data_IF_306638196094
#
_entry.id   IF_306638196094
#
_cell.length_a   1.000
_cell.length_b   1.000
_cell.length_c   1.000
_cell.angle_alpha   90.00
_cell.angle_beta   90.00
_cell.angle_gamma   90.00
#
_symmetry.space_group_name_H-M   'P 1'
#
loop_
_entity.id
_entity.type
_entity.pdbx_description
1 polymer ?
#
# COMPACT_ATOMS: atom_id res chain seq x y z
N UNK A 1 -12.86 -0.97 29.25
CA UNK A 1 -13.53 -0.60 27.96
C UNK A 1 -13.14 -1.82 26.68
N UNK A 2 -14.16 -2.13 26.12
CA UNK A 2 -13.97 -2.61 24.72
C UNK A 2 -13.57 -1.74 24.16
N UNK A 3 -12.34 -2.57 22.91
CA UNK A 3 -12.09 -1.36 21.87
C UNK A 3 -12.99 -1.74 20.90
N UNK A 4 -13.79 -0.69 19.98
CA UNK A 4 -14.44 -0.40 19.09
C UNK A 4 -14.14 -1.48 17.92
N UNK A 5 -14.28 -2.36 17.55
CA UNK A 5 -14.07 -3.53 16.50
C UNK A 5 -14.00 -2.72 15.26
N UNK A 6 -12.87 -3.26 14.80
CA UNK A 6 -11.71 -2.52 13.59
C UNK A 6 -12.97 -2.68 12.37
N UNK A 7 -14.17 -3.15 12.25
CA UNK A 7 -15.24 -3.74 11.30
C UNK A 7 -14.82 -5.04 10.20
N UNK A 8 -15.57 -5.60 9.21
CA UNK A 8 -14.83 -6.59 8.78
C UNK A 8 -13.73 -6.10 8.11
N UNK A 9 -12.44 -7.04 7.93
CA UNK A 9 -11.12 -6.86 7.06
C UNK A 9 -10.90 -7.79 6.23
N UNK A 10 -10.47 -7.54 5.16
CA UNK A 10 -9.61 -8.41 4.04
C UNK A 10 -8.64 -8.47 4.61
N UNK A 11 -7.35 -9.32 4.30
CA UNK A 11 -6.27 -9.74 4.35
C UNK A 11 -5.65 -9.40 2.83
N UNK A 12 -4.63 -9.11 2.79
CA UNK A 12 -3.61 -9.21 1.73
C UNK A 12 -2.40 -9.33 1.83
N UNK A 13 -1.42 -10.22 1.46
CA UNK A 13 -0.30 -10.10 1.68
C UNK A 13 0.53 -9.40 0.30
N UNK A 14 1.81 -8.90 0.19
CA UNK A 14 2.39 -8.86 -0.44
C UNK A 14 3.89 -8.62 0.08
N UNK A 15 4.83 -8.86 -0.96
CA UNK A 15 6.34 -8.67 -1.01
C UNK A 15 6.89 -7.84 -1.35
N UNK A 16 6.84 -6.22 -0.90
CA UNK A 16 7.75 -5.36 -1.53
C UNK A 16 9.19 -5.42 -1.45
N UNK A 17 9.98 -4.97 -2.47
CA UNK A 17 11.26 -5.22 -2.27
C UNK A 17 11.80 -3.94 -0.87
N UNK A 18 13.18 -4.69 -0.58
CA UNK A 18 13.87 -4.11 0.81
C UNK A 18 13.82 -2.65 0.30
N UNK A 19 13.59 -1.95 -0.28
CA UNK A 19 14.03 -0.16 -0.71
C UNK A 19 13.08 0.33 -0.69
N UNK A 20 11.47 -0.29 -1.21
CA UNK A 20 10.30 0.13 -0.80
C UNK A 20 10.02 0.00 0.59
N UNK A 21 10.72 -1.02 1.05
CA UNK A 21 10.00 -1.13 2.65
C UNK A 21 10.90 -0.34 3.56
N UNK A 22 12.11 -0.01 2.74
CA UNK A 22 12.68 0.99 3.88
C UNK A 22 11.95 2.48 3.50
N UNK A 23 11.86 3.16 2.77
CA UNK A 23 10.62 3.60 2.30
C UNK A 23 9.88 4.20 2.94
N UNK A 24 8.99 3.39 2.66
CA UNK A 24 7.48 2.78 3.86
C UNK A 24 7.91 3.82 5.01
N UNK A 25 9.12 2.71 6.07
CA UNK A 25 9.40 2.97 7.39
C UNK A 25 9.71 4.53 7.27
N UNK A 26 10.48 4.73 6.40
CA UNK A 26 10.79 6.90 6.61
C UNK A 26 9.51 7.61 6.00
N UNK A 27 8.44 7.11 5.52
CA UNK A 27 7.10 7.57 5.28
C UNK A 27 6.47 7.56 6.82
N UNK A 28 6.04 6.23 6.86
CA UNK A 28 5.81 6.16 8.45
C UNK A 28 6.21 6.94 9.67
N UNK A 29 6.93 6.76 9.89
CA UNK A 29 8.17 7.91 10.77
C UNK A 29 8.11 9.30 10.65
N UNK A 30 7.47 9.92 9.73
CA UNK A 30 7.16 11.16 9.10
C UNK A 30 6.19 11.38 9.59
N UNK A 31 4.84 10.29 9.93
CA UNK A 31 3.37 10.17 10.15
C UNK A 31 2.79 9.78 11.40
N UNK A 32 2.03 10.44 11.84
CA UNK A 32 1.71 10.37 13.12
C UNK A 32 0.43 8.78 13.31
N UNK A 33 0.94 8.02 12.31
CA UNK A 33 0.30 6.41 11.80
C UNK A 33 1.05 5.46 12.65
N UNK A 34 0.44 4.48 13.63
CA UNK A 34 0.75 3.49 14.62
C UNK A 34 2.03 2.25 14.23
N UNK A 35 1.87 2.50 12.79
CA UNK A 35 2.45 1.02 12.17
C UNK A 35 2.60 0.75 10.47
N UNK A 36 3.42 0.36 9.90
CA UNK A 36 3.43 0.05 8.09
C UNK A 36 2.10 -0.13 7.66
N UNK A 37 1.56 -1.65 8.61
CA UNK A 37 0.47 -1.86 7.79
C UNK A 37 -0.72 -0.79 8.03
N UNK A 38 -0.82 -0.37 8.76
CA UNK A 38 -2.14 0.65 9.68
C UNK A 38 -2.29 1.83 7.57
N UNK A 39 -0.72 2.63 8.14
CA UNK A 39 -0.22 3.71 6.82
C UNK A 39 -0.66 2.92 5.55
N UNK A 40 -0.27 1.95 5.24
CA UNK A 40 -0.86 0.84 4.18
C UNK A 40 -2.22 1.23 3.73
N UNK A 41 -2.75 0.50 5.03
CA UNK A 41 -4.08 0.60 4.81
C UNK A 41 -4.84 2.06 4.68
N UNK A 42 -4.57 2.48 5.50
CA UNK A 42 -5.16 4.24 4.79
C UNK A 42 -4.95 4.40 3.31
N UNK A 43 -3.81 4.38 3.18
CA UNK A 43 -3.13 5.00 2.07
C UNK A 43 -4.18 4.08 0.49
N UNK A 44 -4.49 3.03 0.78
CA UNK A 44 -5.00 2.14 -0.15
C UNK A 44 -6.58 2.68 -0.14
N UNK A 45 -6.96 3.07 1.11
CA UNK A 45 -8.53 3.54 1.45
C UNK A 45 -8.65 4.82 0.62
N UNK A 46 -7.65 5.72 0.27
CA UNK A 46 -7.57 7.06 -0.33
C UNK A 46 -7.26 6.43 -2.46
N UNK A 47 -6.38 5.66 -2.29
CA UNK A 47 -6.46 5.47 -3.87
C UNK A 47 -7.14 4.52 -4.34
N UNK A 48 -8.52 3.50 -3.80
CA UNK A 48 -9.62 3.54 -3.40
C UNK A 48 -10.61 4.44 -4.22
N UNK A 49 -10.67 5.54 -3.58
CA UNK A 49 -11.61 6.41 -3.77
C UNK A 49 -12.79 6.30 -2.54
N UNK A 50 -11.89 5.56 -1.28
CA UNK A 50 -13.05 5.74 0.23
C UNK A 50 -12.15 6.04 1.14
N UNK A 51 -12.09 7.70 1.06
CA UNK A 51 -11.60 8.41 2.30
C UNK A 51 -11.91 8.25 3.76
N UNK A 52 -13.15 8.04 3.80
CA UNK A 52 -13.93 7.87 5.28
C UNK A 52 -13.87 6.64 5.70
N UNK A 53 -12.52 5.16 5.44
CA UNK A 53 -12.11 4.17 5.68
C UNK A 53 -10.96 4.53 6.47
N UNK A 54 -10.17 5.74 6.02
CA UNK A 54 -9.13 6.06 6.73
C UNK A 54 -9.18 6.77 8.00
N UNK A 55 -8.19 6.16 8.72
CA UNK A 55 -8.24 5.52 10.19
C UNK A 55 -7.47 6.51 11.07
N UNK A 56 -5.72 6.78 10.81
CA UNK A 56 -4.91 7.42 11.35
C UNK A 56 -4.47 8.18 10.69
N UNK A 57 -4.12 8.64 8.98
CA UNK A 57 -3.29 9.14 7.85
C UNK A 57 -4.50 10.62 8.05
N UNK A 58 -5.66 10.56 7.62
CA UNK A 58 -6.55 11.94 7.98
C UNK A 58 -6.43 12.08 9.55
N UNK A 59 -6.25 11.69 10.27
CA UNK A 59 -6.70 12.19 11.96
C UNK A 59 -5.51 12.74 12.45
N UNK A 60 -5.59 14.49 12.28
CA UNK A 60 -4.66 15.61 13.28
C UNK A 60 -5.09 15.33 14.73
N UNK A 61 -4.34 14.09 14.74
CA UNK A 61 -4.12 13.69 16.75
C UNK A 61 -2.65 13.87 17.15
N UNK A 62 -3.14 15.21 17.84
CA UNK A 62 -2.51 16.02 18.75
C UNK A 62 -1.89 15.39 19.75
N UNK A 63 -1.16 13.42 19.77
CA UNK A 63 -0.75 13.13 20.30
C UNK A 63 0.74 12.23 19.59
N UNK A 64 2.13 12.86 20.07
CA UNK A 64 2.93 12.53 19.72
C UNK A 64 3.38 11.26 20.06
N UNK A 65 2.68 10.01 19.91
CA UNK A 65 3.22 8.57 19.93
C UNK A 65 4.61 8.59 19.55
N UNK A 66 5.75 8.17 20.05
CA UNK A 66 6.90 7.64 20.21
C UNK A 66 6.94 6.71 18.60
N UNK A 67 7.30 7.38 17.60
CA UNK A 67 7.00 6.64 16.41
C UNK A 67 7.84 4.94 16.74
N UNK A 68 7.33 4.16 16.52
CA UNK A 68 7.59 3.02 16.81
C UNK A 68 8.03 2.09 16.05
N UNK A 69 9.50 2.69 15.23
CA UNK A 69 9.97 2.30 14.09
C UNK A 69 10.92 1.63 14.47
N UNK A 70 10.50 0.36 14.64
CA UNK A 70 11.66 -1.39 14.46
C UNK A 70 11.80 -1.51 12.91
N UNK A 71 13.09 -0.91 13.05
CA UNK A 71 13.49 -1.82 11.16
C UNK A 71 13.36 -2.86 11.39
N UNK A 72 12.14 -3.04 10.69
CA UNK A 72 11.66 -4.71 10.33
C UNK A 72 12.07 -4.90 8.54
N UNK A 73 13.29 -5.98 8.22
CA UNK A 73 13.26 -6.65 7.16
C UNK A 73 11.48 -7.32 6.96
N UNK A 74 10.64 -6.49 6.46
CA UNK A 74 9.35 -7.23 5.92
C UNK A 74 9.61 -8.21 5.32
N UNK A 75 9.88 -9.52 5.36
CA UNK A 75 9.70 -10.68 4.13
C UNK A 75 8.55 -10.81 3.88
N UNK A 76 7.06 -10.39 4.34
CA UNK A 76 6.36 -10.08 3.71
C UNK A 76 5.32 -9.12 4.74
N UNK A 77 4.41 -8.23 3.76
CA UNK A 77 3.95 -7.52 4.49
C UNK A 77 2.40 -7.83 4.66
N UNK A 78 1.85 -7.89 5.52
CA UNK A 78 0.31 -8.15 5.99
C UNK A 78 -0.75 -6.57 6.09
N UNK A 79 -1.62 -6.40 5.22
CA UNK A 79 -2.43 -5.21 5.14
C UNK A 79 -3.60 -5.97 5.34
N UNK A 80 -4.15 -5.46 6.11
CA UNK A 80 -6.01 -5.47 6.23
C UNK A 80 -6.18 -4.50 6.26
N UNK A 81 -6.99 -4.17 4.82
CA UNK A 81 -7.94 -3.05 5.33
C UNK A 81 -9.69 -3.31 5.39
N UNK A 82 -10.35 -2.31 5.01
CA UNK A 82 -11.52 -2.30 5.40
C UNK A 82 -11.95 -2.89 4.21
N UNK A 83 -13.46 -4.05 4.30
CA UNK A 83 -13.70 -5.23 2.99
C UNK A 83 -14.05 -4.22 1.90
N UNK A 84 -14.45 -3.12 2.00
CA UNK A 84 -15.07 -2.40 0.87
C UNK A 84 -14.05 -2.10 0.09
N UNK A 85 -12.88 -1.34 0.85
CA UNK A 85 -11.23 -1.44 0.20
C UNK A 85 -10.93 -2.49 -0.31
N UNK A 86 -10.93 -3.43 -0.16
CA UNK A 86 -10.17 -4.45 -0.42
C UNK A 86 -10.91 -5.44 -1.65
N UNK A 87 -12.32 -4.71 -1.41
CA UNK A 87 -13.54 -5.32 -3.06
C UNK A 87 -12.35 -4.64 -4.34
N UNK A 88 -12.92 -2.67 -3.75
CA UNK A 88 -12.48 -1.80 -4.97
C UNK A 88 -10.97 -2.26 -5.60
N UNK A 89 -10.15 -2.65 -4.50
CA UNK A 89 -8.67 -3.38 -4.88
C UNK A 89 -8.65 -4.01 -5.62
N UNK A 90 -9.20 -5.24 -5.77
CA UNK A 90 -9.48 -6.05 -6.50
C UNK A 90 -9.85 -5.98 -7.62
N UNK A 91 -10.85 -4.90 -8.13
CA UNK A 91 -11.33 -4.37 -9.22
C UNK A 91 -10.22 -3.83 -9.89
N UNK A 92 -9.45 -2.72 -9.14
CA UNK A 92 -8.44 -1.68 -9.99
C UNK A 92 -7.30 -3.15 -10.42
N UNK A 93 -7.21 -3.91 -9.73
CA UNK A 93 -6.04 -5.20 -9.77
C UNK A 93 -6.55 -5.65 -11.33
N UNK A 94 -7.64 -5.76 -11.27
CA UNK A 94 -8.37 -6.86 -12.72
C UNK A 94 -8.39 -5.65 -13.67
N UNK A 95 -8.66 -4.65 -13.52
CA UNK A 95 -8.63 -3.38 -14.58
C UNK A 95 -7.39 -3.18 -14.88
N UNK A 96 -6.23 -3.32 -14.40
CA UNK A 96 -4.97 -2.98 -14.62
C UNK A 96 -4.34 -3.85 -15.51
N UNK A 97 -4.77 -5.72 -15.71
CA UNK A 97 -4.43 -6.67 -15.98
C UNK A 97 -3.04 -7.07 -15.33
N UNK A 98 -2.99 -6.48 -14.33
CA UNK A 98 -2.04 -7.23 -13.18
C UNK A 98 -1.96 -8.23 -12.82
N UNK A 99 -1.53 -9.52 -12.71
CA UNK A 99 -1.24 -11.26 -12.73
C UNK A 99 -2.30 -11.41 -11.12
N UNK A 100 -1.94 -10.90 -10.31
CA UNK A 100 -2.23 -10.76 -8.86
C UNK A 100 -2.69 -9.54 -8.20
N UNK A 101 -3.68 -9.86 -7.27
CA UNK A 101 -3.76 -8.97 -6.16
C UNK A 101 -2.25 -8.28 -5.68
N UNK A 102 -1.58 -9.58 -5.11
CA UNK A 102 0.09 -9.37 -4.32
C UNK A 102 1.00 -8.49 -4.99
N UNK A 103 1.25 -8.96 -6.52
CA UNK A 103 1.73 -8.00 -7.03
C UNK A 103 1.29 -6.43 -7.43
N UNK A 104 0.05 -6.31 -7.57
CA UNK A 104 -0.34 -5.13 -7.80
C UNK A 104 -0.42 -4.42 -6.45
N UNK A 105 -0.35 -4.63 -5.96
CA UNK A 105 0.38 -3.88 -4.40
C UNK A 105 1.61 -3.21 -4.07
N UNK A 106 2.79 -4.64 -4.79
CA UNK A 106 4.14 -3.93 -4.59
C UNK A 106 4.06 -3.08 -5.57
N UNK A 107 3.57 -3.30 -6.75
CA UNK A 107 4.02 -2.07 -7.90
C UNK A 107 3.19 -1.15 -6.89
N UNK A 108 2.18 -0.81 -6.71
CA UNK A 108 1.02 0.19 -6.02
C UNK A 108 2.49 0.58 -5.08
N UNK A 109 2.90 -0.03 -4.53
CA UNK A 109 3.62 0.69 -2.90
C UNK A 109 4.90 0.90 -3.70
N UNK A 110 5.52 0.45 -4.29
CA UNK A 110 6.99 1.27 -5.44
C UNK A 110 6.30 2.62 -5.90
N UNK A 111 5.42 3.04 -6.62
CA UNK A 111 5.12 3.98 -7.19
C UNK A 111 4.52 4.82 -6.15
N UNK A 112 4.15 4.69 -4.81
CA UNK A 112 3.59 5.34 -4.03
C UNK A 112 4.44 6.18 -3.03
N UNK A 113 6.09 5.25 -2.91
CA UNK A 113 7.29 5.68 -2.43
C UNK A 113 8.29 6.42 -3.54
N UNK A 114 7.75 6.59 -4.42
CA UNK A 114 8.64 7.03 -5.77
C UNK A 114 9.84 6.52 -6.19
N UNK A 115 9.50 4.90 -6.26
CA UNK A 115 10.31 3.68 -6.60
C UNK A 115 10.02 3.03 -7.69
N UNK A 116 9.80 3.67 -9.22
CA UNK A 116 9.31 3.61 -10.66
C UNK A 116 9.92 1.91 -10.74
N UNK A 117 11.33 2.30 -11.07
CA UNK A 117 12.06 1.04 -11.17
C UNK A 117 12.22 -0.45 -10.57
N UNK A 118 11.32 -0.16 -9.52
CA UNK A 118 10.53 -1.66 -8.70
C UNK A 118 9.61 -2.23 -9.25
N UNK A 119 9.14 -1.34 -10.34
CA UNK A 119 7.22 -2.06 -10.48
C UNK A 119 6.99 -2.63 -11.64
N UNK A 120 6.94 -4.11 -11.41
CA UNK A 120 6.66 -5.26 -12.37
C UNK A 120 5.73 -5.36 -13.39
N UNK A 121 4.46 -4.74 -13.09
CA UNK A 121 3.48 -4.90 -14.06
C UNK A 121 2.33 -4.43 -13.96
N UNK A 122 2.26 -3.63 -13.13
CA UNK A 122 1.70 -2.14 -13.39
C UNK A 122 2.34 -0.78 -13.69
N UNK A 123 1.30 -0.23 -14.84
CA UNK A 123 1.78 1.23 -15.45
C UNK A 123 2.87 -0.09 -16.40
N UNK A 124 2.63 -0.73 -17.11
CA UNK A 124 3.75 -1.17 -18.32
C UNK A 124 2.62 -0.90 -19.28
N UNK A 125 2.72 0.23 -19.83
CA UNK A 125 2.28 0.47 -21.03
C UNK A 125 3.52 -0.13 -21.99
N UNK A 126 2.58 -1.14 -22.96
CA UNK A 126 3.25 -1.79 -24.24
C UNK A 126 3.72 -1.03 -24.99
N UNK A 127 5.40 -0.28 -24.75
CA UNK A 127 6.27 -0.04 -25.45
C UNK A 127 6.56 -1.25 -26.43
N UNK A 128 5.77 -1.26 -27.70
CA UNK A 128 6.59 -1.93 -28.40
C UNK A 128 7.75 -1.63 -28.89
N UNK A 129 8.74 -1.96 -28.82
CA UNK A 129 10.22 -1.67 -29.17
C UNK A 129 9.44 -1.50 -31.08
N UNK A 130 9.63 -0.28 -31.36
CA UNK A 130 9.89 -0.06 -32.81
C UNK A 130 10.91 -1.23 -33.69
N UNK A 131 10.74 -2.19 -34.02
CA UNK A 131 11.11 -2.46 -35.07
C UNK A 131 12.09 -1.88 -36.25
N UNK A 132 13.07 -0.96 -35.83
CA UNK A 132 13.53 0.14 -36.97
C UNK A 132 14.44 -0.83 -37.80
N UNK A 133 13.46 -1.70 -38.82
CA UNK A 133 14.12 -2.58 -40.15
C UNK A 133 15.03 -0.93 -40.83
N UNK A 134 15.82 -1.02 -41.12
CA UNK A 134 16.81 -0.49 -41.97
C UNK A 134 18.59 -0.91 -41.51
#
# INVERSE_FOLDING_TARGET
MARPSKGPRGAHMCLPRPEVSRKLDELVAKSAVSSVSQYVADVLALHVGLPEHVRELNRQTLVATEPRVVARRYERLMVRPHSQVSERLRRLQQDSGVTSISQYLADFLALHVGLPEHVRELDRQEVLPLQTSA
#
